data_IF_448600265375
#
_entry.id   IF_448600265375
#
_cell.length_a   1.000
_cell.length_b   1.000
_cell.length_c   1.000
_cell.angle_alpha   90.00
_cell.angle_beta   90.00
_cell.angle_gamma   90.00
#
_symmetry.space_group_name_H-M   'P 1'
#
loop_
_entity.id
_entity.type
_entity.pdbx_description
1 polymer ?
#
# COMPACT_ATOMS: atom_id res chain seq x y z
N UNK A 1 -5.09 -24.25 -88.49
CA UNK A 1 -6.46 -23.46 -88.58
C UNK A 1 -7.82 -23.65 -87.07
N UNK A 2 -7.84 -22.68 -86.29
CA UNK A 2 -9.23 -22.73 -85.58
C UNK A 2 -8.60 -22.53 -83.96
N UNK A 3 -9.44 -21.93 -82.96
CA UNK A 3 -9.83 -20.70 -82.98
C UNK A 3 -9.34 -20.05 -81.75
N UNK A 4 -9.49 -18.43 -82.07
CA UNK A 4 -8.94 -17.93 -80.04
C UNK A 4 -10.46 -17.77 -79.65
N UNK A 5 -10.04 -18.00 -78.25
CA UNK A 5 -10.82 -17.80 -77.20
C UNK A 5 -10.59 -16.80 -75.93
N UNK A 6 -11.22 -15.67 -76.03
CA UNK A 6 -10.34 -14.83 -74.88
C UNK A 6 -12.02 -14.78 -73.84
N UNK A 7 -11.25 -15.24 -72.86
CA UNK A 7 -11.85 -14.95 -71.22
C UNK A 7 -11.08 -13.61 -70.52
N UNK A 8 -11.53 -12.55 -70.43
CA UNK A 8 -11.18 -12.02 -69.44
C UNK A 8 -11.69 -12.01 -67.93
N UNK A 9 -11.01 -11.83 -66.71
CA UNK A 9 -11.72 -11.35 -65.48
C UNK A 9 -10.87 -11.78 -64.48
N UNK A 10 -9.74 -10.61 -64.10
CA UNK A 10 -10.53 -9.83 -62.70
C UNK A 10 -9.69 -9.76 -61.81
N UNK A 11 -8.51 -9.08 -61.08
CA UNK A 11 -8.26 -8.50 -59.84
C UNK A 11 -8.92 -8.37 -59.07
N UNK A 12 -9.12 -9.75 -57.77
CA UNK A 12 -10.21 -9.28 -56.75
C UNK A 12 -8.82 -9.06 -55.59
N UNK A 13 -8.76 -7.97 -55.54
CA UNK A 13 -8.17 -7.50 -54.12
C UNK A 13 -9.02 -7.49 -52.63
N UNK A 14 -8.49 -8.55 -52.38
CA UNK A 14 -9.18 -8.79 -50.97
C UNK A 14 -8.09 -7.72 -50.18
N UNK A 15 -9.13 -6.78 -49.56
CA UNK A 15 -8.46 -5.52 -48.46
C UNK A 15 -8.68 -6.87 -47.38
N UNK A 16 -7.94 -7.07 -46.25
CA UNK A 16 -8.03 -7.74 -45.14
C UNK A 16 -7.55 -6.51 -44.40
N UNK A 17 -8.58 -6.12 -43.94
CA UNK A 17 -8.74 -5.52 -42.56
C UNK A 17 -8.89 -6.37 -41.37
N UNK A 18 -7.50 -6.78 -41.33
CA UNK A 18 -7.68 -7.88 -39.65
C UNK A 18 -7.33 -6.34 -38.89
N UNK A 19 -8.54 -6.06 -38.27
CA UNK A 19 -8.80 -5.57 -36.92
C UNK A 19 -7.97 -5.50 -36.12
N UNK A 20 -7.00 -4.72 -35.56
CA UNK A 20 -6.00 -4.15 -34.73
C UNK A 20 -7.44 -4.28 -33.37
N UNK A 21 -7.88 -5.47 -33.37
CA UNK A 21 -8.56 -6.41 -31.88
C UNK A 21 -7.41 -6.35 -30.98
N UNK A 22 -6.98 -4.76 -30.25
CA UNK A 22 -6.00 -5.42 -29.02
C UNK A 22 -5.81 -6.29 -28.03
N UNK A 23 -5.31 -7.25 -28.13
CA UNK A 23 -5.26 -8.59 -27.47
C UNK A 23 -5.34 -7.77 -26.21
N UNK A 24 -6.01 -8.08 -25.17
CA UNK A 24 -6.35 -7.56 -23.39
C UNK A 24 -5.38 -9.07 -23.28
N UNK A 25 -4.46 -8.99 -23.21
CA UNK A 25 -3.48 -9.79 -22.09
C UNK A 25 -4.03 -9.85 -21.03
N UNK A 26 -4.58 -10.46 -20.41
CA UNK A 26 -5.34 -11.29 -19.14
C UNK A 26 -4.20 -10.78 -18.48
N UNK A 27 -3.28 -10.42 -17.14
CA UNK A 27 -2.42 -10.18 -16.65
C UNK A 27 -2.69 -11.47 -15.54
N UNK A 28 -2.25 -12.60 -16.60
CA UNK A 28 -1.83 -13.76 -15.26
C UNK A 28 -0.73 -13.85 -14.13
N UNK A 29 0.02 -13.07 -13.78
CA UNK A 29 0.78 -12.94 -13.31
C UNK A 29 -0.09 -12.82 -12.09
N UNK A 30 0.05 -13.21 -11.09
CA UNK A 30 -0.17 -13.36 -9.51
C UNK A 30 -0.11 -11.76 -8.90
N UNK A 31 -0.96 -11.58 -8.21
CA UNK A 31 -0.64 -9.95 -7.35
C UNK A 31 0.48 -10.16 -6.71
N UNK A 32 1.40 -11.38 -6.13
CA UNK A 32 2.41 -11.37 -5.67
C UNK A 32 3.87 -10.66 -6.07
N UNK A 33 4.11 -10.16 -5.05
CA UNK A 33 5.77 -9.16 -5.29
C UNK A 33 6.96 -9.66 -5.70
N UNK A 34 7.03 -8.93 -6.63
CA UNK A 34 8.06 -9.53 -8.08
C UNK A 34 9.18 -9.51 -7.26
N UNK A 35 10.04 -9.93 -8.21
CA UNK A 35 11.25 -10.69 -7.54
C UNK A 35 12.53 -9.18 -6.95
N UNK A 36 11.90 -8.11 -7.26
CA UNK A 36 12.39 -6.68 -7.06
C UNK A 36 11.90 -5.92 -5.66
N UNK A 37 10.53 -6.59 -5.36
CA UNK A 37 9.68 -5.97 -4.40
C UNK A 37 9.74 -7.02 -3.35
N UNK A 38 9.69 -6.24 -1.85
CA UNK A 38 9.34 -6.25 -0.66
C UNK A 38 7.73 -6.04 -0.43
N UNK A 39 7.40 -7.63 0.50
CA UNK A 39 6.68 -7.17 1.26
C UNK A 39 6.60 -7.29 3.03
N UNK A 40 5.82 -6.67 3.81
CA UNK A 40 5.75 -6.44 5.30
C UNK A 40 4.80 -6.21 5.61
N UNK A 41 4.37 -7.39 7.09
CA UNK A 41 3.02 -7.16 7.33
C UNK A 41 3.57 -6.90 9.03
N UNK A 42 2.68 -6.09 9.58
CA UNK A 42 3.11 -6.15 11.12
C UNK A 42 1.65 -5.47 11.78
N UNK A 43 1.66 -5.88 13.35
CA UNK A 43 0.38 -5.67 14.50
C UNK A 43 1.75 -5.03 15.32
N UNK A 44 1.45 -3.24 14.96
CA UNK A 44 2.26 -2.62 16.22
C UNK A 44 1.02 -2.11 17.41
N UNK A 45 1.71 -2.50 18.71
CA UNK A 45 1.04 -2.17 19.93
C UNK A 45 0.82 -0.52 20.06
N UNK A 46 0.05 -0.42 21.14
CA UNK A 46 0.17 0.77 21.01
C UNK A 46 1.36 1.65 21.79
N UNK A 47 1.77 1.43 22.86
CA UNK A 47 3.22 1.81 22.81
C UNK A 47 4.76 1.75 21.75
N UNK A 48 4.25 1.17 20.29
CA UNK A 48 5.03 1.12 19.33
C UNK A 48 5.53 -0.20 18.94
N UNK A 49 5.93 -0.80 19.95
CA UNK A 49 6.48 -2.17 19.70
C UNK A 49 5.75 -3.11 18.78
N UNK A 50 6.21 -4.55 18.49
CA UNK A 50 5.23 -5.61 17.74
C UNK A 50 4.60 -6.42 18.46
N UNK A 51 3.74 -6.71 17.82
CA UNK A 51 3.34 -8.27 18.43
C UNK A 51 4.17 -9.22 17.30
N UNK A 52 5.23 -9.33 18.13
CA UNK A 52 6.11 -11.06 17.19
C UNK A 52 5.39 -11.84 16.20
N UNK A 53 4.12 -12.26 17.16
CA UNK A 53 3.60 -13.54 16.49
C UNK A 53 2.65 -13.13 15.63
N UNK A 54 2.18 -12.26 15.49
CA UNK A 54 1.30 -11.52 14.19
C UNK A 54 1.99 -10.33 13.31
N UNK A 55 3.33 -9.77 13.04
CA UNK A 55 4.19 -9.65 12.33
C UNK A 55 4.83 -10.52 11.84
N UNK A 56 5.50 -9.87 10.57
CA UNK A 56 6.53 -10.70 9.46
C UNK A 56 7.84 -10.09 10.11
N UNK A 57 9.08 -10.82 9.77
CA UNK A 57 10.50 -10.23 9.99
C UNK A 57 11.31 -9.56 9.41
N UNK A 58 10.08 -8.80 8.40
CA UNK A 58 10.66 -7.63 7.64
C UNK A 58 10.29 -6.33 8.14
N UNK A 59 10.10 -6.04 9.70
CA UNK A 59 9.68 -4.98 10.10
C UNK A 59 9.61 -5.45 11.06
N UNK A 60 11.11 -4.64 12.38
CA UNK A 60 11.52 -4.83 13.52
C UNK A 60 11.14 -4.00 14.79
N UNK A 61 10.87 -4.09 15.77
CA UNK A 61 10.61 -2.62 16.78
C UNK A 61 11.36 -1.47 16.84
N UNK A 62 12.52 -2.11 16.09
CA UNK A 62 13.70 -1.04 15.76
C UNK A 62 13.92 -0.28 14.89
N UNK A 63 12.73 -0.23 14.17
CA UNK A 63 12.07 0.20 12.62
C UNK A 63 11.10 1.57 13.22
N UNK A 64 10.89 1.18 14.61
CA UNK A 64 9.27 1.98 14.94
C UNK A 64 9.69 3.01 15.74
N UNK A 65 9.74 4.47 15.48
CA UNK A 65 10.17 5.25 16.60
C UNK A 65 8.71 5.56 17.17
N UNK A 66 7.83 6.00 17.96
CA UNK A 66 7.02 6.03 19.28
C UNK A 66 6.65 6.99 20.50
N UNK A 67 6.33 8.58 20.25
CA UNK A 67 6.48 9.16 21.29
C UNK A 67 5.11 8.59 21.98
N UNK A 68 5.06 8.15 23.12
CA UNK A 68 3.90 8.60 24.50
C UNK A 68 3.29 9.27 24.17
N UNK A 69 1.43 8.60 23.97
CA UNK A 69 0.34 9.53 23.80
C UNK A 69 0.52 10.92 22.80
N UNK A 70 1.36 10.50 21.67
CA UNK A 70 1.76 11.35 20.67
C UNK A 70 0.43 10.93 18.98
N UNK A 71 0.01 9.30 19.21
CA UNK A 71 -1.02 8.94 18.31
C UNK A 71 0.23 8.61 16.94
N UNK A 72 0.87 8.95 17.12
CA UNK A 72 2.16 9.10 15.77
C UNK A 72 3.44 7.87 16.28
N UNK A 73 3.77 6.86 14.70
CA UNK A 73 4.54 6.13 14.77
C UNK A 73 5.32 6.06 13.59
N UNK A 74 6.45 6.30 13.27
CA UNK A 74 7.26 6.33 12.31
C UNK A 74 8.54 5.52 12.41
N UNK A 75 8.10 5.00 10.89
CA UNK A 75 8.88 3.81 10.19
C UNK A 75 10.04 4.54 9.85
N UNK A 76 11.72 4.32 10.24
CA UNK A 76 12.38 4.22 9.68
C UNK A 76 13.71 3.29 9.70
N UNK A 77 14.32 3.10 8.71
CA UNK A 77 15.37 2.19 8.19
C UNK A 77 14.42 1.03 7.86
N UNK A 78 13.86 0.91 7.28
CA UNK A 78 13.30 -0.54 6.86
C UNK A 78 14.23 -0.86 5.70
N UNK A 79 14.37 -2.26 5.81
CA UNK A 79 14.82 -3.04 4.88
C UNK A 79 14.51 -2.57 3.25
N UNK A 80 13.70 -2.00 2.53
CA UNK A 80 13.40 -1.82 1.88
C UNK A 80 12.52 -0.45 1.61
N UNK A 81 12.51 0.20 0.61
CA UNK A 81 12.10 1.56 0.35
C UNK A 81 10.42 1.29 -0.06
N UNK A 82 9.25 1.88 1.35
CA UNK A 82 8.14 2.01 1.17
C UNK A 82 7.79 2.49 0.55
N UNK A 83 6.88 1.72 -1.12
CA UNK A 83 6.05 2.62 -2.24
C UNK A 83 4.35 2.42 -2.20
N UNK A 84 3.90 1.25 -1.30
CA UNK A 84 2.51 1.09 -1.01
C UNK A 84 2.42 1.07 -0.02
N UNK A 85 1.45 1.21 0.73
CA UNK A 85 1.01 1.07 2.28
C UNK A 85 -0.64 0.88 2.73
N UNK A 86 -1.00 -0.15 3.27
CA UNK A 86 -2.47 0.05 3.66
C UNK A 86 -2.41 -0.19 5.56
N UNK A 87 -3.24 0.39 5.95
CA UNK A 87 -3.37 0.45 7.37
C UNK A 87 -4.39 0.14 8.22
N UNK A 88 -5.23 -0.40 9.43
CA UNK A 88 -5.92 -0.71 9.58
C UNK A 88 -6.22 -0.63 11.24
N UNK A 89 -7.05 0.07 11.49
CA UNK A 89 -7.15 0.03 13.34
C UNK A 89 -7.56 -0.97 14.12
N UNK A 90 -6.72 -1.06 15.11
CA UNK A 90 -7.01 -2.51 15.77
C UNK A 90 -8.20 -2.54 17.15
N UNK A 91 -9.21 -3.05 16.81
CA UNK A 91 -9.96 -2.90 17.54
C UNK A 91 -9.77 -4.05 18.95
N UNK A 92 -9.19 -4.95 19.31
CA UNK A 92 -8.61 -5.45 20.56
C UNK A 92 -8.81 -3.82 21.93
N UNK A 93 -9.56 -4.77 22.91
CA UNK A 93 -9.53 -3.92 23.93
C UNK A 93 -10.91 -2.91 23.92
N UNK A 94 -11.48 -3.01 22.41
CA UNK A 94 -12.90 -2.25 23.16
C UNK A 94 -12.70 -0.86 22.08
N UNK A 95 -11.28 -0.58 21.15
CA UNK A 95 -10.78 0.65 20.81
C UNK A 95 -11.76 0.83 19.40
N UNK A 96 -13.16 0.87 19.83
CA UNK A 96 -13.85 0.58 18.26
C UNK A 96 -14.25 1.67 17.34
N UNK A 97 -13.21 2.83 17.54
CA UNK A 97 -13.54 4.11 17.07
C UNK A 97 -12.17 4.65 16.49
N UNK A 98 -11.19 3.96 16.38
CA UNK A 98 -9.91 3.75 16.17
C UNK A 98 -9.73 3.97 14.41
N UNK A 99 -9.17 5.38 14.15
CA UNK A 99 -8.92 5.81 13.07
C UNK A 99 -7.40 5.68 12.55
N UNK A 100 -6.81 4.84 12.08
CA UNK A 100 -5.39 4.83 11.58
C UNK A 100 -5.13 5.29 9.87
N UNK A 101 -4.55 6.69 9.87
CA UNK A 101 -3.87 6.91 8.76
C UNK A 101 -2.66 7.03 8.46
N UNK A 102 -2.43 6.53 6.91
CA UNK A 102 -0.89 6.21 7.11
C UNK A 102 -0.40 7.44 5.64
N UNK A 103 0.83 7.69 6.14
CA UNK A 103 1.23 8.98 4.77
C UNK A 103 2.86 8.13 4.33
N UNK A 104 3.14 7.68 3.43
CA UNK A 104 4.69 7.47 2.63
C UNK A 104 5.22 8.86 1.89
N UNK A 105 6.45 9.54 2.67
CA UNK A 105 6.84 10.15 2.02
C UNK A 105 8.21 9.59 0.70
N UNK A 106 7.14 10.21 -0.19
CA UNK A 106 7.86 9.58 -1.64
C UNK A 106 8.41 11.03 -2.40
N UNK A 107 8.67 11.99 -1.76
CA UNK A 107 9.50 12.92 -2.14
C UNK A 107 11.19 12.74 -2.96
N UNK A 108 11.37 12.85 -4.12
CA UNK A 108 12.63 13.17 -4.20
C UNK A 108 13.65 14.73 -4.51
N UNK A 109 14.40 15.72 -3.59
CA UNK A 109 14.70 14.93 -1.75
C UNK A 109 13.26 14.23 -1.10
N UNK A 110 13.58 14.11 0.06
CA UNK A 110 12.50 13.46 1.05
C UNK A 110 12.07 14.85 1.87
N UNK A 111 10.95 15.19 1.56
CA UNK A 111 10.88 16.64 2.41
C UNK A 111 10.75 15.94 4.09
N UNK A 112 10.23 14.83 4.29
CA UNK A 112 9.66 14.53 5.78
C UNK A 112 8.13 14.35 6.60
N UNK A 113 8.33 13.68 7.39
CA UNK A 113 6.65 13.41 7.58
C UNK A 113 6.95 14.23 8.89
N UNK A 114 5.58 15.27 9.09
CA UNK A 114 5.30 16.06 10.44
C UNK A 114 5.33 15.21 11.55
N UNK A 115 6.33 15.46 12.76
CA UNK A 115 5.87 14.48 14.04
C UNK A 115 7.00 13.80 13.96
N UNK A 116 7.66 13.10 13.04
CA UNK A 116 8.64 12.15 13.12
C UNK A 116 9.95 12.22 12.54
N UNK A 117 11.19 11.97 13.04
CA UNK A 117 12.48 12.02 12.89
C UNK A 117 12.89 12.18 11.79
N UNK A 118 14.01 12.60 11.27
CA UNK A 118 14.25 12.79 9.72
C UNK A 118 14.61 11.42 9.69
N UNK A 119 14.60 11.20 8.13
CA UNK A 119 14.68 9.74 7.87
C UNK A 119 13.62 8.87 7.97
N UNK A 120 12.46 9.08 8.47
CA UNK A 120 11.04 8.60 8.40
C UNK A 120 10.42 8.29 7.21
N UNK A 121 10.19 7.04 7.12
CA UNK A 121 9.72 6.65 5.22
C UNK A 121 7.89 6.94 5.31
N UNK A 122 7.67 6.32 5.93
CA UNK A 122 6.24 5.95 6.52
C UNK A 122 5.99 6.02 7.82
N UNK A 123 4.87 7.09 7.68
CA UNK A 123 4.08 7.26 9.37
C UNK A 123 3.03 6.62 9.32
N UNK A 124 2.37 6.41 10.63
CA UNK A 124 1.03 6.19 10.89
C UNK A 124 0.72 6.73 11.86
N UNK A 125 -0.46 7.86 11.86
CA UNK A 125 -1.45 8.31 13.15
C UNK A 125 -2.96 7.58 13.43
N UNK A 126 -2.54 7.51 14.71
CA UNK A 126 -3.72 6.81 15.37
C UNK A 126 -4.40 7.81 15.57
N UNK A 127 -6.39 7.97 15.39
CA UNK A 127 -6.81 9.09 16.12
C UNK A 127 -8.47 8.42 17.04
N UNK A 128 -8.43 8.76 18.11
CA UNK A 128 -9.93 7.80 18.24
C UNK A 128 -10.68 9.07 18.28
N UNK A 129 -11.79 9.01 17.19
CA UNK A 129 -12.94 9.84 16.91
C UNK A 129 -13.77 10.22 18.01
N UNK A 130 -13.91 9.80 19.17
CA UNK A 130 -14.85 10.89 20.22
C UNK A 130 -13.67 11.37 21.20
N UNK A 131 -11.93 10.95 20.70
CA UNK A 131 -11.38 12.05 21.57
C UNK A 131 -10.96 11.12 22.86
N UNK A 132 -11.51 9.75 23.08
CA UNK A 132 -11.45 8.91 24.41
C UNK A 132 -11.57 7.57 24.27
N UNK A 133 -10.39 6.92 24.87
CA UNK A 133 -10.17 5.59 24.13
C UNK A 133 -10.83 4.79 25.09
N UNK A 134 -11.29 3.62 24.50
CA UNK A 134 -12.70 2.37 24.38
C UNK A 134 -13.82 3.37 24.84
N UNK A 135 -14.26 4.22 24.67
CA UNK A 135 -15.61 4.82 24.77
C UNK A 135 -16.11 5.43 23.60
N UNK A 136 -17.43 4.39 22.86
CA UNK A 136 -17.94 4.94 21.43
C UNK A 136 -19.46 6.35 21.97
N UNK A 137 -19.42 6.54 23.45
CA UNK A 137 -20.43 6.97 23.94
C UNK A 137 -19.86 8.59 23.61
N UNK A 138 -19.93 9.57 23.27
CA UNK A 138 -19.50 10.75 22.77
C UNK A 138 -19.53 11.85 21.95
N UNK A 139 -19.21 13.48 21.95
CA UNK A 139 -19.41 14.31 20.32
C UNK A 139 -18.14 13.84 20.03
N UNK A 140 -18.65 13.76 18.51
CA UNK A 140 -17.15 13.50 17.15
C UNK A 140 -16.24 14.42 18.18
N UNK A 141 -15.00 14.48 18.55
CA UNK A 141 -13.72 15.11 18.47
C UNK A 141 -12.64 14.30 18.15
N UNK A 142 -12.42 14.17 17.22
CA UNK A 142 -11.49 13.69 17.31
C UNK A 142 -9.87 13.75 17.33
N UNK A 143 -9.17 12.89 18.51
CA UNK A 143 -7.68 13.38 18.98
C UNK A 143 -6.62 12.60 18.51
N UNK A 144 -5.77 12.68 18.40
CA UNK A 144 -4.55 11.57 18.33
C UNK A 144 -4.46 10.98 19.69
N UNK A 145 -4.25 9.53 19.81
CA UNK A 145 -4.15 8.48 20.82
C UNK A 145 -3.24 7.55 20.53
N UNK A 146 -2.61 6.96 21.42
CA UNK A 146 -1.71 5.71 20.89
C UNK A 146 -3.15 4.34 20.91
N UNK A 147 -2.98 4.00 19.81
CA UNK A 147 -3.80 3.29 19.63
C UNK A 147 -2.83 1.84 18.59
N UNK A 148 -3.16 0.70 18.80
CA UNK A 148 -2.74 -0.67 18.09
C UNK A 148 -3.30 -0.50 16.32
N UNK A 149 -2.63 -1.16 15.57
CA UNK A 149 -3.19 -1.35 14.30
C UNK A 149 -2.01 -2.03 13.45
N UNK A 150 -2.71 -2.65 12.84
CA UNK A 150 -2.17 -3.65 11.16
C UNK A 150 -1.70 -2.93 10.38
N UNK A 151 -0.44 -3.23 9.70
CA UNK A 151 0.36 -2.30 8.40
C UNK A 151 0.64 -3.49 7.22
N UNK A 152 0.22 -3.05 6.23
CA UNK A 152 0.77 -4.19 4.92
C UNK A 152 1.42 -2.94 4.13
N UNK A 153 2.85 -3.54 3.95
CA UNK A 153 3.91 -2.14 3.54
C UNK A 153 4.48 -2.98 2.11
N UNK A 154 4.06 -2.24 1.06
CA UNK A 154 4.99 -2.92 -0.04
C UNK A 154 6.28 -1.70 -0.71
N UNK A 155 7.15 -2.34 -0.78
CA UNK A 155 8.09 -2.19 -1.48
C UNK A 155 9.49 -2.26 -2.11
N UNK A 156 10.24 -1.78 -2.57
CA UNK A 156 11.17 -1.98 -3.33
C UNK A 156 12.23 -2.09 -2.21
N UNK A 157 13.09 -3.52 -2.93
CA UNK A 157 14.55 -3.78 -2.31
C UNK A 157 15.24 -2.46 -1.84
N UNK A 158 16.37 -2.24 -1.15
CA UNK A 158 17.59 -1.82 -1.73
C UNK A 158 18.68 -2.46 -1.47
#
# INVERSE_FOLDING_TARGET
>A
MTRHGRFRLAALVLVLTVGLGGAAFAATGGHKAGPQEAVAFANVLADGTLNVGASSDQVADSNISHTANSGVYCFTNLPFLPSNAVVAGDNSFGNNDTLASISIDNATPREGLAGCPDGATLRVRTLDLNGVAGTTSGPYNPLLVDHRFVIWIRGDRQ
#
